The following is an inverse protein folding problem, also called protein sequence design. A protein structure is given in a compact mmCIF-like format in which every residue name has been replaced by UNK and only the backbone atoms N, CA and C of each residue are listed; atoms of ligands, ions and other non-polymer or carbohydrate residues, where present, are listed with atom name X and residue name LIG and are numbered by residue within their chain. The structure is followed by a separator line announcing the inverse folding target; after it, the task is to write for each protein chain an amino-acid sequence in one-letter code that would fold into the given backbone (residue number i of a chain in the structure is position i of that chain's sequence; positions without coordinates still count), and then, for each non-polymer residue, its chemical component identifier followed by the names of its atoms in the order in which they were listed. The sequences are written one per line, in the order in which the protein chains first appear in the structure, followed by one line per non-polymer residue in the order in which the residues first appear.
data_IF_738384167121
#
_entry.id   IF_738384167121
#
_cell.length_a   1.000
_cell.length_b   1.000
_cell.length_c   1.000
_cell.angle_alpha   90.00
_cell.angle_beta   90.00
_cell.angle_gamma   90.00
#
_symmetry.space_group_name_H-M   'P 1'
#
loop_
_entity.id
_entity.type
_entity.pdbx_description
1 polymer ?
#
# COMPACT_ATOMS: atom_id res chain seq x y z
N UNK A 1 -0.87 9.29 8.64
CA UNK A 1 0.81 9.43 8.56
C UNK A 1 0.73 8.98 6.65
N UNK A 2 1.71 9.78 6.31
CA UNK A 2 2.02 9.97 4.67
C UNK A 2 3.07 8.76 3.88
N UNK A 3 2.50 7.93 3.31
CA UNK A 3 3.20 6.90 2.63
C UNK A 3 3.39 7.12 1.23
N UNK A 4 4.93 7.29 0.61
CA UNK A 4 5.23 7.61 -0.96
C UNK A 4 6.07 6.55 -0.94
N UNK A 5 5.64 5.69 -2.40
CA UNK A 5 5.92 4.51 -2.79
C UNK A 5 6.36 4.76 -4.39
N UNK A 6 7.56 4.55 -5.28
CA UNK A 6 8.17 5.40 -5.83
C UNK A 6 8.27 4.00 -6.90
N UNK A 7 7.68 3.06 -7.58
CA UNK A 7 7.84 2.07 -8.46
C UNK A 7 8.22 2.47 -10.12
N UNK A 8 9.38 1.76 -10.44
CA UNK A 8 9.13 1.80 -12.03
C UNK A 8 8.30 0.82 -12.44
N UNK A 9 8.13 1.11 -14.36
CA UNK A 9 6.79 -0.03 -15.22
C UNK A 9 7.62 -1.14 -14.94
N UNK A 10 9.05 -1.57 -14.85
CA UNK A 10 9.19 -2.95 -14.34
C UNK A 10 8.81 -3.34 -13.00
N UNK A 11 8.98 -2.36 -11.79
CA UNK A 11 8.30 -3.25 -10.86
C UNK A 11 6.94 -3.60 -11.27
N UNK A 12 5.98 -2.91 -11.46
CA UNK A 12 4.46 -2.65 -11.81
C UNK A 12 4.29 -4.23 -12.48
N UNK A 13 5.59 -4.81 -14.02
CA UNK A 13 5.15 -5.66 -14.41
C UNK A 13 5.40 -7.08 -13.83
N UNK A 14 6.98 -7.05 -12.59
CA UNK A 14 7.13 -7.52 -12.05
C UNK A 14 5.84 -7.75 -10.97
N UNK A 15 5.20 -7.49 -10.26
CA UNK A 15 4.42 -7.38 -9.57
C UNK A 15 2.74 -7.64 -10.09
N UNK A 16 2.81 -8.26 -11.39
CA UNK A 16 1.48 -8.46 -12.41
C UNK A 16 0.22 -7.07 -12.27
N UNK A 17 0.90 -5.91 -12.00
CA UNK A 17 -0.05 -4.88 -11.97
C UNK A 17 -0.03 -3.97 -13.38
N UNK A 18 -1.13 -3.69 -13.65
CA UNK A 18 -1.04 -3.22 -15.18
C UNK A 18 -1.33 -1.65 -14.62
N UNK A 19 -1.56 -1.03 -13.87
CA UNK A 19 -1.14 0.29 -13.41
C UNK A 19 -0.81 0.63 -12.17
N UNK A 20 -0.29 1.75 -11.74
CA UNK A 20 -0.05 2.55 -10.61
C UNK A 20 -1.15 2.10 -9.43
N UNK A 21 -2.49 2.32 -10.50
CA UNK A 21 -3.76 2.14 -9.13
C UNK A 21 -3.90 1.18 -8.88
N UNK A 22 -3.92 0.29 -9.97
CA UNK A 22 -4.10 -1.52 -9.28
C UNK A 22 -3.04 -1.63 -8.06
N UNK A 23 -1.73 -1.71 -8.59
CA UNK A 23 -0.83 -1.66 -7.09
C UNK A 23 -0.87 -0.85 -5.71
N UNK A 24 -1.06 -0.02 -5.68
CA UNK A 24 -2.19 1.29 -4.73
C UNK A 24 -3.19 0.40 -3.89
N UNK A 25 -4.15 -0.24 -4.65
CA UNK A 25 -5.24 -0.67 -4.41
C UNK A 25 -4.87 -2.08 -3.15
N UNK A 26 -3.79 -2.64 -4.21
CA UNK A 26 -3.51 -3.75 -3.68
C UNK A 26 -2.49 -3.49 -2.05
N UNK A 27 -1.55 -2.60 -2.18
CA UNK A 27 -1.16 -2.56 -1.00
C UNK A 27 -1.98 -1.73 -0.23
N UNK A 28 -3.04 -0.72 -0.14
CA UNK A 28 -4.13 -0.06 0.63
C UNK A 28 -4.83 -2.08 1.04
N UNK A 29 -4.86 -2.90 0.34
CA UNK A 29 -6.03 -3.86 1.16
C UNK A 29 -4.89 -4.79 2.42
N UNK A 30 -3.27 -4.77 2.03
CA UNK A 30 -2.27 -5.28 2.48
C UNK A 30 -2.22 -4.26 3.83
N UNK A 31 -2.17 -3.12 3.86
CA UNK A 31 -1.97 -1.82 5.27
C UNK A 31 -3.15 -2.10 5.65
N UNK A 32 -4.75 -1.93 4.97
CA UNK A 32 -5.75 -2.17 5.93
C UNK A 32 -6.01 -3.48 6.78
N UNK A 33 -5.65 -4.78 6.14
CA UNK A 33 -5.59 -6.19 6.34
C UNK A 33 -4.36 -6.20 8.05
N UNK A 34 -3.04 -5.41 7.41
CA UNK A 34 -2.30 -5.66 8.52
C UNK A 34 -2.60 -4.59 9.87
N UNK A 35 -3.65 -3.98 9.48
CA UNK A 35 -4.13 -2.85 11.18
C UNK A 35 -5.63 -3.55 11.27
N UNK A 36 -5.88 -4.30 10.62
CA UNK A 36 -7.28 -5.12 11.39
C UNK A 36 -7.31 -6.24 11.81
N UNK A 37 -5.62 -7.28 11.65
CA UNK A 37 -5.48 -8.87 12.11
C UNK A 37 -4.93 -8.01 12.95
N UNK A 38 -5.78 -7.57 13.98
CA UNK A 38 -5.60 -7.09 15.54
C UNK A 38 -5.39 -8.07 16.35
N UNK A 39 -4.14 -9.36 16.54
CA UNK A 39 -4.82 -10.53 17.37
C UNK A 39 -3.98 -10.01 18.72
N UNK A 40 -3.78 -8.56 18.95
CA UNK A 40 -3.38 -7.91 19.91
C UNK A 40 -2.59 -6.63 20.20
N UNK A 41 -2.07 -5.57 19.19
CA UNK A 41 -1.21 -4.40 19.63
C UNK A 41 -1.15 -3.40 18.56
N UNK A 42 -1.60 -3.95 17.24
CA UNK A 42 -1.30 -2.86 16.13
C UNK A 42 -2.54 -1.87 15.90
N UNK A 43 -3.81 -1.78 16.39
CA UNK A 43 -4.59 -0.84 16.34
C UNK A 43 -4.40 0.11 16.47
N UNK A 44 -3.17 1.11 17.25
CA UNK A 44 -3.46 2.54 17.71
C UNK A 44 -1.93 3.32 16.99
N UNK A 45 -1.64 2.60 16.10
CA UNK A 45 -0.30 3.78 15.44
C UNK A 45 -0.41 3.76 13.72
N UNK A 46 -2.06 3.07 12.99
CA UNK A 46 -2.35 3.48 11.90
C UNK A 46 -3.86 3.53 12.13
N UNK A 47 -4.17 4.65 12.45
CA UNK A 47 -5.63 4.81 12.01
C UNK A 47 -6.04 5.69 11.19
N UNK A 48 -4.95 6.30 10.64
CA UNK A 48 -5.13 7.05 9.10
C UNK A 48 -3.54 7.62 8.29
N UNK A 49 -3.36 6.91 7.32
CA UNK A 49 -2.83 6.95 6.45
C UNK A 49 -3.05 7.65 4.92
N UNK A 50 -1.90 8.15 4.36
CA UNK A 50 -2.33 8.60 3.11
C UNK A 50 -1.20 7.89 2.16
N UNK A 51 -1.78 7.03 1.07
CA UNK A 51 -0.81 6.55 -0.03
C UNK A 51 -0.99 7.48 -1.26
N UNK A 52 0.12 7.67 -1.35
CA UNK A 52 0.75 8.31 -2.85
C UNK A 52 1.82 7.25 -3.63
N UNK A 53 1.04 6.55 -4.36
CA UNK A 53 2.24 6.04 -5.44
C UNK A 53 2.41 6.83 -6.92
N UNK A 54 3.49 6.79 -6.97
CA UNK A 54 4.20 7.42 -8.24
C UNK A 54 5.21 6.61 -9.12
N UNK A 55 5.13 6.75 -10.40
CA UNK A 55 5.89 6.05 -11.27
C UNK A 55 7.42 6.71 -11.97
N UNK A 56 8.47 5.90 -11.94
CA UNK A 56 9.35 7.16 -11.99
C UNK A 56 10.10 5.89 -13.32
#
# INVERSE_FOLDING_TARGET
MKITVEVTKAELEEMYCESVEEFAEQLRHQLDDAISDDEGGAGDWIVEYDLEVTII
#
